data_IF_599231354306
#
_entry.id   IF_599231354306
#
_cell.length_a   1.000
_cell.length_b   1.000
_cell.length_c   1.000
_cell.angle_alpha   90.00
_cell.angle_beta   90.00
_cell.angle_gamma   90.00
#
_symmetry.space_group_name_H-M   'P 1'
#
loop_
_entity.id
_entity.type
_entity.pdbx_description
1 polymer ?
#
# COMPACT_ATOMS: atom_id res chain seq x y z
N UNK A 1 9.31 12.97 -18.33
CA UNK A 1 7.85 12.25 -18.08
C UNK A 1 7.57 12.29 -16.96
N UNK A 2 6.27 12.39 -16.61
CA UNK A 2 5.56 12.23 -15.40
C UNK A 2 5.06 10.96 -15.42
N UNK A 3 4.55 10.75 -14.23
CA UNK A 3 3.88 8.82 -14.30
C UNK A 3 2.89 9.18 -15.28
N UNK A 4 3.02 7.34 -15.30
CA UNK A 4 2.45 6.53 -16.21
C UNK A 4 1.93 6.01 -16.04
N UNK A 5 0.37 5.56 -15.10
CA UNK A 5 -0.01 4.66 -14.43
C UNK A 5 -1.27 3.70 -15.04
N UNK A 6 -1.34 2.61 -15.61
CA UNK A 6 -2.15 2.03 -16.57
C UNK A 6 -2.63 0.98 -16.90
N UNK A 7 -3.85 0.44 -16.35
CA UNK A 7 -4.45 -1.23 -16.25
C UNK A 7 -4.21 -1.98 -17.72
N UNK A 8 -3.22 -3.13 -17.67
CA UNK A 8 -3.72 -3.95 -18.41
C UNK A 8 -4.95 -4.94 -18.38
N UNK A 9 -6.08 -5.29 -18.80
CA UNK A 9 -7.10 -5.94 -18.41
C UNK A 9 -7.09 -7.11 -19.62
N UNK A 10 -6.60 -8.44 -19.34
CA UNK A 10 -6.31 -9.35 -20.62
C UNK A 10 -7.25 -10.33 -20.14
N UNK A 11 -7.37 -11.10 -21.41
CA UNK A 11 -8.04 -12.37 -21.07
C UNK A 11 -7.43 -14.08 -21.70
N UNK A 12 -5.87 -13.31 -22.25
CA UNK A 12 -5.12 -14.72 -22.23
C UNK A 12 -3.74 -14.35 -22.55
N UNK A 13 -3.11 -15.39 -22.29
CA UNK A 13 -1.72 -15.41 -22.15
C UNK A 13 -1.39 -14.25 -23.71
N UNK A 14 -2.07 -14.53 -24.83
CA UNK A 14 -1.27 -13.83 -26.39
C UNK A 14 -1.85 -12.54 -25.71
N UNK A 15 -2.88 -11.53 -25.08
CA UNK A 15 -3.12 -10.83 -25.04
C UNK A 15 -2.31 -9.71 -23.92
N UNK A 16 -2.03 -10.67 -23.03
CA UNK A 16 -0.50 -10.49 -21.86
C UNK A 16 0.43 -9.79 -22.84
N UNK A 17 1.28 -10.71 -23.29
CA UNK A 17 2.32 -10.94 -23.97
C UNK A 17 2.51 -9.25 -25.11
N UNK A 18 1.13 -9.31 -25.87
CA UNK A 18 1.06 -7.94 -27.25
C UNK A 18 1.06 -6.59 -26.38
N UNK A 19 0.88 -6.57 -25.25
CA UNK A 19 0.85 -5.15 -24.19
C UNK A 19 2.66 -5.67 -23.35
N UNK A 20 2.97 -6.93 -22.88
CA UNK A 20 4.07 -6.85 -21.63
C UNK A 20 5.05 -6.71 -22.88
N UNK A 21 5.66 -7.41 -24.05
CA UNK A 21 6.63 -7.67 -24.66
C UNK A 21 7.05 -6.29 -25.27
N UNK A 22 6.25 -5.34 -25.53
CA UNK A 22 6.59 -4.14 -26.48
C UNK A 22 6.88 -3.28 -25.21
N UNK A 23 6.13 -3.07 -24.24
CA UNK A 23 6.73 -2.42 -23.02
C UNK A 23 8.16 -2.79 -22.88
N UNK A 24 8.64 -3.85 -21.92
CA UNK A 24 9.83 -4.14 -21.25
C UNK A 24 10.90 -4.30 -22.48
N UNK A 25 10.55 -4.47 -24.31
CA UNK A 25 11.92 -4.60 -24.84
C UNK A 25 12.28 -3.01 -25.22
N UNK A 26 10.83 -2.28 -25.13
CA UNK A 26 11.59 -0.58 -25.19
C UNK A 26 12.23 0.06 -24.31
N UNK A 27 11.90 -0.48 -22.77
CA UNK A 27 12.52 0.27 -21.90
C UNK A 27 14.16 -0.63 -21.52
N UNK A 28 14.12 -2.00 -22.27
CA UNK A 28 15.68 -2.07 -22.67
C UNK A 28 16.17 -1.77 -23.38
N UNK A 29 15.55 -1.23 -24.21
CA UNK A 29 16.66 -0.16 -25.51
C UNK A 29 16.54 1.18 -25.21
N UNK A 30 15.76 1.29 -24.10
CA UNK A 30 15.79 3.00 -23.75
C UNK A 30 16.79 3.29 -22.47
N UNK A 31 17.57 1.79 -22.10
CA UNK A 31 18.00 1.87 -20.38
C UNK A 31 17.47 2.31 -19.42
N UNK A 32 16.07 1.98 -20.01
CA UNK A 32 15.21 2.28 -18.62
C UNK A 32 15.36 1.46 -17.18
N UNK A 33 15.09 1.40 -16.15
CA UNK A 33 15.07 0.61 -15.15
C UNK A 33 13.69 -0.40 -15.46
N UNK A 34 13.67 -1.69 -16.00
CA UNK A 34 12.56 -2.44 -15.97
C UNK A 34 12.99 -3.14 -15.00
N UNK A 35 11.57 -3.50 -14.29
CA UNK A 35 11.13 -4.10 -13.20
C UNK A 35 9.74 -5.42 -13.75
N UNK A 36 9.81 -6.47 -13.67
CA UNK A 36 8.66 -7.83 -13.91
C UNK A 36 8.42 -8.23 -12.81
N UNK A 37 6.77 -8.03 -12.07
CA UNK A 37 6.71 -8.71 -11.25
C UNK A 37 5.08 -9.62 -11.50
N UNK A 38 5.56 -10.58 -11.76
CA UNK A 38 4.24 -12.09 -12.46
C UNK A 38 3.87 -13.04 -12.13
N UNK A 39 2.50 -13.60 -12.47
CA UNK A 39 3.25 -14.94 -11.77
C UNK A 39 3.91 -15.81 -12.50
N UNK A 40 4.58 -17.05 -11.82
CA UNK A 40 5.17 -17.94 -13.10
C UNK A 40 5.44 -18.20 -14.19
N UNK A 41 4.30 -18.39 -14.77
CA UNK A 41 3.38 -18.61 -16.17
C UNK A 41 3.85 -17.51 -16.99
N UNK A 42 3.32 -16.41 -16.73
CA UNK A 42 3.39 -15.23 -17.28
C UNK A 42 5.07 -14.66 -17.28
N UNK A 43 6.21 -15.03 -16.44
CA UNK A 43 7.19 -15.10 -16.33
C UNK A 43 7.88 -15.49 -17.33
N UNK A 44 7.48 -16.77 -17.52
CA UNK A 44 8.31 -18.01 -18.37
C UNK A 44 7.76 -17.72 -19.70
N UNK A 45 6.50 -17.35 -20.29
CA UNK A 45 5.91 -16.80 -21.27
C UNK A 45 6.99 -15.40 -21.88
N UNK A 46 7.04 -14.37 -20.88
CA UNK A 46 7.56 -13.20 -21.28
C UNK A 46 8.86 -13.51 -21.71
N UNK A 47 10.06 -14.00 -20.79
CA UNK A 47 10.98 -14.41 -21.44
C UNK A 47 11.64 -15.02 -22.48
N UNK A 48 10.65 -16.49 -22.61
CA UNK A 48 10.87 -17.12 -23.79
C UNK A 48 11.04 -15.98 -25.43
N UNK A 49 9.26 -14.88 -25.09
CA UNK A 49 9.45 -14.31 -26.26
C UNK A 49 10.91 -13.15 -26.52
N UNK A 50 10.82 -12.58 -25.13
CA UNK A 50 11.81 -11.48 -25.21
C UNK A 50 13.43 -12.05 -25.01
N UNK A 51 13.80 -13.06 -25.23
CA UNK A 51 15.01 -14.05 -25.11
C UNK A 51 16.28 -13.36 -24.50
N UNK A 52 17.47 -12.97 -24.98
CA UNK A 52 18.90 -12.52 -24.27
C UNK A 52 18.28 -11.25 -23.49
N UNK A 53 17.22 -10.51 -24.00
CA UNK A 53 17.07 -9.09 -23.04
C UNK A 53 16.29 -9.12 -22.05
N UNK A 54 16.14 -10.87 -21.40
CA UNK A 54 15.57 -10.89 -19.81
C UNK A 54 16.02 -10.66 -19.06
N UNK A 55 18.02 -10.63 -19.76
CA UNK A 55 18.98 -10.04 -18.46
C UNK A 55 18.83 -8.89 -18.15
N UNK A 56 18.43 -7.98 -19.10
CA UNK A 56 18.57 -6.31 -18.49
C UNK A 56 17.10 -5.96 -17.71
N UNK A 57 16.18 -7.09 -17.15
CA UNK A 57 15.00 -6.66 -16.94
C UNK A 57 15.09 -7.83 -14.94
N UNK A 58 14.78 -7.11 -14.02
CA UNK A 58 14.69 -7.64 -12.67
C UNK A 58 13.49 -8.49 -12.53
N UNK A 59 13.55 -9.19 -12.45
CA UNK A 59 11.87 -10.05 -12.52
C UNK A 59 11.99 -10.19 -10.63
N UNK A 60 10.77 -10.05 -9.73
CA UNK A 60 10.34 -10.77 -8.35
C UNK A 60 9.11 -11.25 -8.31
N UNK A 61 9.52 -11.48 -7.31
CA UNK A 61 8.13 -12.56 -6.85
C UNK A 61 6.92 -11.78 -6.70
N UNK A 62 6.06 -11.96 -6.67
CA UNK A 62 4.68 -11.48 -6.25
C UNK A 62 4.50 -11.44 -5.12
N UNK A 63 5.39 -12.59 -3.94
CA UNK A 63 4.79 -12.06 -2.59
C UNK A 63 5.97 -11.27 -2.14
N UNK A 64 7.10 -11.24 -2.80
CA UNK A 64 8.36 -10.18 -1.76
C UNK A 64 8.01 -8.70 -2.47
N UNK A 65 7.47 -8.28 -3.56
CA UNK A 65 6.25 -7.40 -4.16
C UNK A 65 5.63 -6.65 -4.01
N UNK A 66 4.17 -7.47 -3.66
CA UNK A 66 3.35 -6.99 -3.45
C UNK A 66 2.67 -7.52 -1.87
N UNK A 67 3.73 -7.72 -0.96
CA UNK A 67 4.20 -8.03 0.51
C UNK A 67 2.52 -7.59 1.25
N UNK A 68 2.88 -5.87 1.51
CA UNK A 68 1.59 -4.90 1.79
C UNK A 68 1.77 -3.53 0.87
N UNK A 69 0.55 -3.03 1.20
CA UNK A 69 0.52 -1.77 0.59
C UNK A 69 1.50 -0.79 0.75
N UNK A 70 1.76 -0.51 1.72
CA UNK A 70 2.90 0.43 2.37
C UNK A 70 4.15 0.13 2.14
N UNK A 71 4.61 -1.01 1.83
CA UNK A 71 5.90 -1.68 1.58
C UNK A 71 6.21 -1.54 -0.22
N UNK A 72 5.34 -2.15 -0.66
CA UNK A 72 5.13 -2.01 -2.02
C UNK A 72 5.03 -0.39 -2.95
N UNK A 73 4.49 0.85 -2.08
CA UNK A 73 4.28 2.16 -2.35
C UNK A 73 5.61 2.56 -2.19
N UNK A 74 6.72 2.03 -1.53
CA UNK A 74 7.60 2.54 -0.59
C UNK A 74 9.02 2.10 -1.50
N UNK A 75 8.34 0.76 -1.80
CA UNK A 75 9.58 0.02 -2.92
C UNK A 75 9.51 1.06 -4.21
N UNK A 76 8.36 1.63 -5.01
CA UNK A 76 8.47 2.46 -5.69
C UNK A 76 9.20 3.61 -5.55
N UNK A 77 9.04 4.02 -4.59
CA UNK A 77 9.92 5.33 -4.19
C UNK A 77 11.58 5.44 -4.21
N UNK A 78 11.89 3.64 -3.28
CA UNK A 78 13.31 3.36 -3.35
C UNK A 78 13.95 3.48 -4.78
N UNK A 79 13.17 2.74 -5.69
CA UNK A 79 13.58 2.76 -7.05
C UNK A 79 13.88 3.70 -8.24
N UNK A 80 12.89 4.65 -8.07
CA UNK A 80 12.49 6.44 -8.46
C UNK A 80 13.62 6.84 -7.89
N UNK A 81 14.32 6.98 -6.28
CA UNK A 81 15.19 7.46 -5.83
C UNK A 81 16.40 7.15 -6.53
N UNK A 82 16.93 5.32 -6.46
CA UNK A 82 17.46 5.50 -7.10
C UNK A 82 18.07 5.26 -8.83
N UNK A 83 17.43 6.01 -9.37
CA UNK A 83 17.63 6.68 -10.80
C UNK A 83 17.98 7.91 -10.38
N UNK A 84 18.19 9.18 -9.32
CA UNK A 84 18.93 10.26 -9.04
C UNK A 84 20.21 10.17 -10.35
N UNK A 85 19.78 11.48 -10.78
CA UNK A 85 21.32 11.58 -11.45
C UNK A 85 21.23 10.73 -12.99
N UNK A 86 20.16 10.34 -13.36
CA UNK A 86 20.26 9.16 -14.96
C UNK A 86 18.87 9.92 -15.53
N UNK A 87 19.19 9.94 -17.01
CA UNK A 87 17.80 10.24 -17.96
C UNK A 87 17.08 8.85 -18.42
N UNK A 88 17.31 7.49 -17.64
CA UNK A 88 16.19 6.93 -17.63
C UNK A 88 14.84 7.03 -16.66
N UNK A 89 13.96 5.96 -16.89
CA UNK A 89 12.71 6.21 -15.90
C UNK A 89 12.78 4.62 -15.11
N UNK A 90 11.74 4.76 -14.36
CA UNK A 90 11.54 3.23 -13.48
C UNK A 90 9.85 2.82 -14.51
N UNK A 91 10.64 1.63 -15.19
CA UNK A 91 9.45 0.79 -15.88
C UNK A 91 9.07 -0.42 -14.98
N UNK A 92 7.70 -0.80 -14.51
CA UNK A 92 6.84 -1.67 -13.88
C UNK A 92 5.73 -2.26 -14.71
N UNK A 93 6.22 -3.94 -15.44
CA UNK A 93 5.23 -4.69 -15.21
C UNK A 93 4.70 -5.53 -14.14
N UNK A 94 3.70 -4.88 -13.56
CA UNK A 94 3.29 -5.69 -12.18
C UNK A 94 1.72 -6.47 -12.49
N UNK A 95 1.60 -7.77 -11.88
CA UNK A 95 0.17 -8.18 -11.70
C UNK A 95 0.00 -8.09 -10.59
N UNK A 96 -0.83 -7.56 -9.42
CA UNK A 96 -1.05 -7.15 -8.26
C UNK A 96 -2.14 -9.00 -7.78
N UNK A 97 -1.97 -9.14 -6.47
CA UNK A 97 -2.48 -10.39 -6.15
C UNK A 97 -3.59 -10.31 -5.22
N UNK A 98 -4.88 -10.63 -5.49
CA UNK A 98 -5.96 -10.09 -5.27
C UNK A 98 -6.95 -11.47 -4.78
N UNK A 99 -6.24 -12.48 -4.99
CA UNK A 99 -7.26 -14.10 -4.60
C UNK A 99 -6.86 -13.89 -3.62
N UNK A 100 -7.83 -14.58 -2.74
CA UNK A 100 -7.77 -14.86 -1.17
C UNK A 100 -7.61 -13.68 -0.07
N UNK A 101 -7.46 -12.24 -0.58
CA UNK A 101 -7.52 -11.21 0.17
C UNK A 101 -9.25 -11.03 0.44
N UNK A 102 -8.56 -10.96 2.05
CA UNK A 102 -10.73 -10.40 2.94
C UNK A 102 -11.14 -8.94 2.61
N UNK A 103 -12.39 -8.61 2.45
CA UNK A 103 -13.11 -7.65 2.34
C UNK A 103 -11.94 -5.94 2.79
N UNK A 104 -11.53 -6.04 3.53
CA UNK A 104 -10.53 -5.02 4.32
C UNK A 104 -9.26 -4.63 3.57
N UNK A 105 -8.25 -6.45 3.10
CA UNK A 105 -7.24 -6.05 2.74
C UNK A 105 -7.82 -5.96 1.06
N UNK A 106 -8.93 -5.82 0.52
CA UNK A 106 -9.01 -5.41 -1.04
C UNK A 106 -9.29 -4.02 -0.90
N UNK A 107 -10.18 -3.73 -0.31
CA UNK A 107 -10.22 -1.85 -0.16
C UNK A 107 -8.75 -1.81 0.23
N UNK A 108 -8.64 -2.00 1.30
CA UNK A 108 -6.79 -1.11 1.26
C UNK A 108 -5.64 -1.00 -0.37
N UNK A 109 -5.91 -2.71 -0.68
CA UNK A 109 -4.98 -2.34 -1.72
C UNK A 109 -5.99 -1.36 -3.05
N UNK A 110 -7.09 -1.61 -3.18
CA UNK A 110 -7.94 -0.67 -4.21
C UNK A 110 -7.35 1.18 -3.93
N UNK A 111 -7.19 1.27 -2.28
CA UNK A 111 -6.91 2.52 -2.42
C UNK A 111 -5.21 2.94 -2.42
N UNK A 112 -4.17 1.79 -2.38
CA UNK A 112 -2.98 2.02 -2.37
C UNK A 112 -2.63 2.14 -4.28
N UNK A 113 -3.53 1.41 -4.86
CA UNK A 113 -3.78 1.72 -6.59
C UNK A 113 -4.08 2.74 -7.04
N UNK A 114 -5.04 3.69 -5.96
CA UNK A 114 -5.91 4.85 -6.30
C UNK A 114 -4.67 5.93 -5.89
N UNK A 115 -3.95 5.81 -4.76
CA UNK A 115 -3.14 6.73 -3.95
C UNK A 115 -1.50 7.01 -5.02
N UNK A 116 -1.34 5.42 -5.65
CA UNK A 116 -0.29 5.81 -6.50
C UNK A 116 -0.20 7.19 -7.15
N UNK A 117 -1.20 7.22 -8.09
CA UNK A 117 -1.22 8.57 -8.95
C UNK A 117 -0.95 9.77 -8.27
N UNK A 118 -1.63 9.55 -7.10
CA UNK A 118 -1.01 10.99 -6.14
C UNK A 118 0.69 11.25 -5.68
N UNK A 119 0.87 10.24 -4.88
CA UNK A 119 2.20 9.58 -3.93
C UNK A 119 3.40 10.24 -5.37
N UNK A 120 3.21 9.22 -6.15
CA UNK A 120 4.27 9.24 -7.86
C UNK A 120 3.76 9.87 -8.75
N UNK A 121 2.66 10.96 -9.03
CA UNK A 121 2.64 12.08 -10.10
C UNK A 121 4.08 12.84 -10.04
N UNK A 122 4.78 13.11 -10.19
CA UNK A 122 6.00 13.93 -10.25
C UNK A 122 7.07 12.84 -10.42
N UNK A 123 6.90 11.83 -10.37
CA UNK A 123 7.54 10.73 -10.43
C UNK A 123 8.02 10.31 -12.18
N UNK A 124 9.33 9.87 -12.42
CA UNK A 124 9.60 9.28 -13.73
C UNK A 124 9.44 8.02 -13.73
N UNK A 125 8.26 7.60 -13.83
CA UNK A 125 7.64 6.17 -13.59
C UNK A 125 7.05 5.74 -14.92
N UNK A 126 6.67 4.87 -15.20
CA UNK A 126 5.70 4.21 -16.26
C UNK A 126 5.29 2.43 -15.57
N UNK A 127 4.70 2.13 -15.14
CA UNK A 127 3.70 1.33 -14.31
C UNK A 127 2.77 0.87 -15.03
N UNK A 128 2.35 -0.60 -15.74
CA UNK A 128 1.61 -1.21 -16.54
C UNK A 128 0.96 -2.46 -15.43
N UNK A 129 0.01 -2.55 -14.80
CA UNK A 129 -1.07 -3.17 -13.90
C UNK A 129 -1.83 -4.60 -14.44
N UNK A 130 -1.62 -5.77 -13.90
CA UNK A 130 -2.19 -6.88 -15.31
C UNK A 130 -3.30 -7.23 -14.01
N UNK A 131 -4.30 -7.24 -14.95
CA UNK A 131 -5.68 -8.05 -14.74
C UNK A 131 -6.17 -8.85 -15.30
N UNK A 132 -6.28 -10.79 -15.08
CA UNK A 132 -6.22 -11.51 -15.64
C UNK A 132 -7.85 -11.54 -15.55
N UNK A 133 -8.99 -11.32 -16.22
CA UNK A 133 -9.84 -11.15 -16.32
C UNK A 133 -10.60 -12.76 -16.15
N UNK A 134 -9.77 -13.49 -16.46
CA UNK A 134 -10.78 -15.00 -16.63
C UNK A 134 -11.31 -15.57 -15.03
N UNK A 135 -9.85 -14.78 -14.17
CA UNK A 135 -9.50 -15.59 -12.93
C UNK A 135 -9.62 -14.44 -11.86
N UNK A 136 -9.80 -13.22 -12.14
CA UNK A 136 -10.07 -12.18 -10.91
C UNK A 136 -11.66 -11.64 -10.77
N UNK A 137 -12.38 -11.56 -9.77
CA UNK A 137 -13.84 -11.08 -9.78
C UNK A 137 -14.12 -9.87 -10.70
N UNK A 138 -15.08 -9.84 -11.32
CA UNK A 138 -15.82 -8.63 -12.03
C UNK A 138 -15.48 -7.14 -11.45
N UNK A 139 -15.70 -7.29 -10.16
CA UNK A 139 -15.18 -5.68 -9.44
C UNK A 139 -13.72 -5.70 -9.03
N UNK A 140 -13.12 -6.47 -8.77
CA UNK A 140 -11.52 -6.18 -9.16
C UNK A 140 -11.14 -5.25 -10.59
N UNK A 141 -11.89 -6.09 -11.75
CA UNK A 141 -11.20 -5.55 -13.04
C UNK A 141 -12.02 -3.91 -13.06
N UNK A 142 -13.25 -3.95 -12.72
CA UNK A 142 -14.10 -2.52 -12.63
C UNK A 142 -13.16 -1.59 -11.66
N UNK A 143 -12.44 -1.78 -10.66
CA UNK A 143 -11.69 -0.88 -9.50
C UNK A 143 -10.25 -0.75 -10.36
N UNK A 144 -10.08 -1.82 -11.01
CA UNK A 144 -8.84 -1.63 -11.84
C UNK A 144 -9.00 -0.03 -13.28
N UNK A 145 -10.13 -0.01 -13.20
CA UNK A 145 -10.43 0.37 -14.26
C UNK A 145 -10.92 2.16 -14.16
N UNK A 146 -10.89 1.88 -12.18
CA UNK A 146 -11.27 3.44 -11.95
C UNK A 146 -9.85 3.87 -11.03
N UNK A 147 -9.08 2.78 -10.73
CA UNK A 147 -8.14 3.41 -9.89
C UNK A 147 -6.60 3.46 -11.15
N UNK A 148 -6.66 3.46 -11.68
CA UNK A 148 -5.78 3.44 -13.16
C UNK A 148 -6.39 4.52 -14.44
N UNK A 149 -5.77 5.83 -14.96
CA UNK A 149 -6.11 7.04 -15.37
C UNK A 149 -5.97 6.41 -17.07
N UNK A 150 -5.32 4.77 -17.38
CA UNK A 150 -5.09 4.70 -18.92
C UNK A 150 -5.05 3.24 -18.82
N UNK A 151 -5.58 2.41 -19.84
CA UNK A 151 -5.65 1.18 -19.91
C UNK A 151 -4.66 0.94 -21.05
N UNK A 152 -3.81 -0.01 -21.18
CA UNK A 152 -2.97 -0.94 -22.04
C UNK A 152 -3.65 -1.44 -23.04
N UNK A 153 -3.65 -1.13 -24.39
CA UNK A 153 -4.39 -1.79 -25.57
C UNK A 153 -3.04 -2.36 -26.59
N UNK A 154 -2.82 -3.65 -26.33
CA UNK A 154 -1.61 -3.66 -26.40
C UNK A 154 -0.20 -3.05 -26.54
N UNK A 155 0.37 -2.54 -27.29
CA UNK A 155 1.58 -1.25 -27.16
C UNK A 155 1.43 0.22 -26.87
N UNK A 156 -0.10 -0.08 -27.15
CA UNK A 156 -1.08 1.35 -26.99
C UNK A 156 -1.34 1.76 -25.53
N UNK A 157 -1.95 3.07 -24.90
CA UNK A 157 -2.27 3.21 -23.73
C UNK A 157 -3.32 4.35 -24.06
N UNK A 158 -4.64 4.37 -23.48
CA UNK A 158 -5.70 4.68 -23.95
C UNK A 158 -6.33 5.42 -22.45
N UNK A 159 -6.91 6.65 -22.58
CA UNK A 159 -7.32 6.81 -21.57
C UNK A 159 -8.85 6.07 -20.99
N UNK A 160 -8.88 5.59 -19.64
CA UNK A 160 -9.86 4.91 -18.70
C UNK A 160 -10.77 6.15 -18.68
N UNK A 161 -12.27 6.03 -19.28
CA UNK A 161 -13.27 6.44 -19.01
C UNK A 161 -14.16 6.66 -17.66
N UNK A 162 -13.46 5.49 -17.01
CA UNK A 162 -14.18 5.17 -15.76
C UNK A 162 -13.31 5.72 -14.73
N UNK A 163 -12.28 6.21 -14.64
CA UNK A 163 -11.05 6.84 -13.41
C UNK A 163 -11.69 7.65 -12.98
N UNK A 164 -11.93 7.78 -11.74
CA UNK A 164 -12.41 8.20 -10.59
C UNK A 164 -11.10 8.94 -10.22
N UNK A 165 -11.07 10.50 -9.66
CA UNK A 165 -10.57 10.98 -8.59
C UNK A 165 -10.02 10.24 -7.61
N UNK A 166 -8.61 10.38 -7.18
CA UNK A 166 -8.09 9.65 -5.93
C UNK A 166 -8.69 9.87 -4.73
N UNK A 167 -9.43 11.21 -4.22
CA UNK A 167 -9.79 11.46 -2.61
C UNK A 167 -10.60 10.75 -2.83
N UNK A 168 -11.77 11.21 -4.01
CA UNK A 168 -13.03 10.56 -4.13
C UNK A 168 -13.36 8.96 -3.88
N UNK A 169 -12.52 8.05 -4.30
CA UNK A 169 -12.36 6.71 -4.77
C UNK A 169 -11.83 6.37 -2.87
N UNK A 170 -10.59 6.89 -2.41
CA UNK A 170 -10.08 6.33 -0.93
C UNK A 170 -11.26 7.23 -0.31
N UNK A 171 -12.29 7.95 0.01
CA UNK A 171 -13.39 7.98 1.01
C UNK A 171 -14.31 7.37 0.48
N UNK A 172 -14.68 6.85 -0.64
CA UNK A 172 -15.42 5.75 -0.68
C UNK A 172 -15.22 4.62 -0.12
N UNK A 173 -13.90 3.93 -0.05
CA UNK A 173 -13.31 2.30 0.45
C UNK A 173 -13.19 2.84 1.95
N UNK A 174 -13.15 4.07 2.59
CA UNK A 174 -12.79 3.91 4.13
C UNK A 174 -13.92 3.92 4.72
N UNK A 175 -14.59 2.83 4.55
CA UNK A 175 -15.93 2.44 5.29
C UNK A 175 -15.60 2.43 7.05
N UNK A 176 -16.56 1.75 7.60
CA UNK A 176 -16.85 1.77 8.81
C UNK A 176 -15.17 0.78 9.82
N UNK A 177 -14.88 1.51 11.21
CA UNK A 177 -14.29 0.51 11.76
C UNK A 177 -14.91 -1.12 11.50
N UNK A 178 -14.73 -2.23 11.91
CA UNK A 178 -15.24 -3.37 12.73
C UNK A 178 -15.09 -3.05 14.05
N UNK A 179 -16.32 -3.35 14.85
CA UNK A 179 -16.41 -3.84 16.15
C UNK A 179 -15.21 -4.44 16.78
N UNK A 180 -14.69 -4.10 17.79
CA UNK A 180 -13.76 -4.61 19.00
C UNK A 180 -14.29 -5.93 19.36
N UNK A 181 -13.58 -7.12 19.46
CA UNK A 181 -14.38 -8.21 20.08
C UNK A 181 -14.77 -8.11 21.47
N UNK A 182 -15.82 -8.54 21.96
CA UNK A 182 -16.11 -8.84 23.22
C UNK A 182 -15.11 -9.02 24.20
N UNK A 183 -14.40 -10.13 24.16
CA UNK A 183 -13.27 -10.91 24.80
C UNK A 183 -12.01 -11.17 24.28
N UNK A 184 -11.14 -11.39 25.02
CA UNK A 184 -9.59 -11.33 24.98
C UNK A 184 -9.34 -10.39 24.27
N UNK A 185 -9.62 -8.91 25.18
CA UNK A 185 -9.37 -7.60 24.53
C UNK A 185 -8.06 -6.89 25.31
N UNK A 186 -7.06 -6.76 25.08
CA UNK A 186 -6.20 -5.77 26.33
C UNK A 186 -6.57 -4.66 26.11
N UNK A 187 -6.71 -3.64 27.29
CA UNK A 187 -6.34 -2.09 27.45
C UNK A 187 -5.92 -1.91 28.49
N UNK A 188 -5.10 -0.28 27.80
CA UNK A 188 -4.48 0.78 28.38
C UNK A 188 -4.95 1.77 28.29
N UNK A 189 -5.32 2.31 29.53
CA UNK A 189 -6.66 3.73 29.77
C UNK A 189 -5.51 4.88 29.40
N UNK A 190 -6.23 6.12 29.15
CA UNK A 190 -5.64 7.39 29.32
C UNK A 190 -4.55 7.52 29.27
N UNK A 191 -3.83 6.82 28.74
CA UNK A 191 -2.41 6.85 28.53
C UNK A 191 -1.53 8.24 28.33
N UNK A 192 -0.49 8.72 28.93
CA UNK A 192 0.02 9.95 28.71
C UNK A 192 1.69 9.81 28.65
N UNK A 193 2.43 8.37 28.91
CA UNK A 193 3.73 8.51 28.68
C UNK A 193 3.71 7.26 27.83
N UNK A 194 4.83 7.51 27.17
CA UNK A 194 5.47 6.38 26.15
C UNK A 194 6.43 5.02 26.36
N UNK A 195 6.42 5.41 27.60
CA UNK A 195 6.72 4.16 28.47
C UNK A 195 6.30 3.28 28.46
N UNK A 196 4.70 3.44 29.20
CA UNK A 196 3.71 2.63 29.12
C UNK A 196 3.51 2.30 28.54
N UNK A 197 2.99 2.77 27.35
CA UNK A 197 2.96 2.00 25.93
C UNK A 197 3.32 1.22 25.40
N UNK A 198 4.85 1.43 25.42
CA UNK A 198 5.98 0.31 24.86
C UNK A 198 5.75 -1.21 25.87
N UNK A 199 5.88 -0.69 27.01
CA UNK A 199 5.41 -1.44 28.25
C UNK A 199 4.29 -2.94 27.78
N UNK A 200 3.01 -1.99 27.29
CA UNK A 200 2.33 -2.67 27.28
C UNK A 200 2.20 -4.02 25.90
N UNK A 201 2.53 -2.98 24.82
CA UNK A 201 2.25 -3.69 23.57
C UNK A 201 4.10 -4.84 23.89
N UNK A 202 4.45 -4.54 24.61
CA UNK A 202 5.53 -5.58 24.61
C UNK A 202 5.29 -7.00 25.83
N UNK A 203 4.51 -6.42 26.72
CA UNK A 203 3.63 -7.10 27.47
C UNK A 203 2.90 -8.41 27.03
N UNK A 204 2.07 -8.02 26.10
CA UNK A 204 0.90 -8.43 25.76
C UNK A 204 1.01 -9.25 24.17
N UNK A 205 1.32 -7.97 22.97
CA UNK A 205 1.79 -9.15 22.14
C UNK A 205 2.52 -10.43 21.23
N UNK A 206 3.28 -10.69 22.00
CA UNK A 206 3.47 -12.30 22.04
C UNK A 206 2.70 -12.86 22.70
N UNK A 207 1.99 -12.38 23.67
CA UNK A 207 0.93 -13.70 24.37
C UNK A 207 0.39 -13.92 22.95
N UNK A 208 -0.38 -12.87 22.53
CA UNK A 208 -1.31 -12.64 21.25
C UNK A 208 -1.20 -13.33 19.88
N UNK A 209 0.40 -13.95 19.81
CA UNK A 209 0.87 -14.77 18.45
C UNK A 209 1.22 -14.01 17.59
N UNK A 210 2.45 -12.69 17.91
CA UNK A 210 3.05 -11.82 17.45
C UNK A 210 4.45 -12.83 17.32
N UNK A 211 4.76 -12.46 16.05
CA UNK A 211 6.40 -13.02 16.17
C UNK A 211 7.06 -12.73 16.57
N UNK A 212 8.32 -13.14 17.80
CA UNK A 212 9.18 -12.20 18.57
C UNK A 212 10.15 -11.27 17.59
N UNK A 213 11.07 -11.70 16.09
CA UNK A 213 11.44 -11.03 14.99
C UNK A 213 10.47 -9.19 14.89
N UNK A 214 9.28 -9.42 15.22
CA UNK A 214 8.67 -8.25 14.72
C UNK A 214 8.09 -7.27 15.70
N UNK A 215 8.38 -7.75 17.06
CA UNK A 215 7.84 -7.26 18.10
C UNK A 215 8.30 -5.60 18.42
N UNK A 216 9.96 -5.89 17.83
CA UNK A 216 10.27 -4.09 18.51
C UNK A 216 10.06 -2.93 17.00
N UNK A 217 9.71 -3.78 15.49
CA UNK A 217 9.36 -3.08 15.02
C UNK A 217 7.41 -3.10 15.18
N UNK A 218 6.85 -3.59 15.72
CA UNK A 218 5.34 -3.45 16.22
C UNK A 218 5.37 -2.20 17.20
N UNK A 219 6.24 -2.91 18.15
CA UNK A 219 6.31 -1.56 19.55
C UNK A 219 6.54 0.37 18.56
N UNK A 220 7.37 0.20 17.46
CA UNK A 220 7.72 1.17 17.28
C UNK A 220 6.75 2.50 16.37
N UNK A 221 6.23 1.20 15.89
CA UNK A 221 4.55 1.32 14.75
C UNK A 221 3.48 1.87 16.30
N UNK A 222 3.51 0.91 17.02
CA UNK A 222 2.20 2.17 17.74
C UNK A 222 2.90 2.67 18.62
N UNK A 223 4.01 3.21 18.90
CA UNK A 223 4.96 4.25 19.47
C UNK A 223 4.34 5.37 18.96
N UNK A 224 5.05 5.13 17.54
CA UNK A 224 4.51 6.47 16.38
C UNK A 224 2.94 6.93 16.18
N UNK A 225 1.91 6.20 16.29
CA UNK A 225 0.78 5.86 16.58
C UNK A 225 0.29 7.05 17.90
N UNK A 226 1.01 6.96 18.75
CA UNK A 226 0.28 6.99 20.27
C UNK A 226 0.98 7.94 20.39
N UNK A 227 2.19 8.72 20.01
CA UNK A 227 2.54 9.89 19.68
C UNK A 227 2.00 10.99 19.18
N UNK A 228 1.28 10.50 18.05
CA UNK A 228 0.03 11.25 17.04
C UNK A 228 -0.91 11.64 18.24
N UNK A 229 -1.58 10.60 18.77
CA UNK A 229 -2.78 10.61 19.63
C UNK A 229 -2.47 11.44 20.73
N UNK A 230 -1.39 11.88 21.64
CA UNK A 230 -1.26 12.73 22.52
C UNK A 230 -1.04 13.90 22.11
N UNK A 231 -0.34 14.31 21.18
CA UNK A 231 0.48 15.41 20.33
C UNK A 231 -0.84 15.90 19.66
N UNK A 232 -1.68 15.27 19.20
CA UNK A 232 -2.45 15.88 18.22
C UNK A 232 -3.72 15.47 18.35
N UNK A 233 -4.22 14.70 19.13
CA UNK A 233 -5.43 14.53 20.13
C UNK A 233 -5.66 15.48 21.36
N UNK A 234 -6.45 14.87 22.15
CA UNK A 234 -6.70 15.69 23.65
C UNK A 234 -5.62 15.26 24.73
N UNK A 235 -4.09 15.13 24.45
CA UNK A 235 -3.40 14.98 25.65
C UNK A 235 -3.09 13.45 26.21
N UNK A 236 -4.39 13.03 25.73
CA UNK A 236 -4.46 11.59 26.60
C UNK A 236 -5.01 10.45 25.37
N UNK A 237 -4.63 8.99 24.97
CA UNK A 237 -5.52 7.76 24.46
C UNK A 237 -5.84 6.64 24.93
N UNK A 238 -6.37 6.37 24.10
CA UNK A 238 -6.37 4.55 24.58
C UNK A 238 -5.54 3.53 23.72
N UNK A 239 -5.17 2.60 24.02
CA UNK A 239 -4.49 1.83 23.69
C UNK A 239 -5.52 -0.18 23.53
N UNK A 240 -5.84 -0.51 22.78
CA UNK A 240 -6.65 -1.75 22.51
C UNK A 240 -5.75 -2.62 21.58
N UNK A 241 -5.93 -4.22 22.51
CA UNK A 241 -4.63 -5.29 21.46
C UNK A 241 -5.52 -6.33 21.96
N UNK A 242 -5.52 -6.70 20.38
CA UNK A 242 -6.29 -8.28 20.57
C UNK A 242 -5.57 -9.46 19.50
N UNK A 243 -6.35 -10.50 19.19
CA UNK A 243 -5.77 -11.30 18.16
C UNK A 243 -7.30 -11.72 17.31
N UNK A 244 -6.81 -11.79 16.18
CA UNK A 244 -7.63 -12.41 15.14
C UNK A 244 -7.00 -13.88 14.92
N UNK A 245 -7.59 -14.82 14.47
CA UNK A 245 -6.95 -16.16 13.58
C UNK A 245 -5.56 -15.93 13.34
N UNK A 246 -5.46 -14.61 12.38
CA UNK A 246 -4.68 -14.24 11.57
C UNK A 246 -3.41 -13.10 11.86
N UNK A 247 -4.34 -12.08 12.34
CA UNK A 247 -3.34 -11.35 12.94
C UNK A 247 -3.40 -10.72 14.35
N UNK A 248 -2.56 -9.52 15.04
CA UNK A 248 -2.26 -8.88 16.17
C UNK A 248 -2.84 -7.80 15.69
N UNK A 249 -3.71 -7.23 16.46
CA UNK A 249 -4.27 -6.10 16.05
C UNK A 249 -4.32 -5.18 17.12
N UNK A 250 -3.84 -3.16 16.70
CA UNK A 250 -3.89 -2.45 17.55
C UNK A 250 -4.55 -1.24 17.26
N UNK A 251 -5.23 -1.12 18.12
CA UNK A 251 -5.58 -0.03 17.95
C UNK A 251 -5.76 1.17 18.99
N UNK A 252 -5.76 2.25 18.48
CA UNK A 252 -5.28 3.62 19.24
C UNK A 252 -6.31 4.80 18.80
N UNK A 253 -6.77 4.85 19.64
CA UNK A 253 -7.54 6.27 19.99
C UNK A 253 -7.59 7.52 20.53
N UNK A 254 -8.02 8.78 20.40
CA UNK A 254 -8.30 9.52 20.94
C UNK A 254 -9.27 10.51 20.63
N UNK A 255 -9.48 11.46 21.87
CA UNK A 255 -10.52 12.02 21.86
C UNK A 255 -10.54 13.57 21.31
N UNK A 256 -9.73 13.56 20.34
CA UNK A 256 -9.43 15.08 19.91
C UNK A 256 -10.21 15.48 18.99
N UNK A 257 -10.32 17.00 18.25
CA UNK A 257 -11.09 17.08 17.16
C UNK A 257 -10.44 16.69 15.80
N UNK A 258 -9.56 15.72 15.80
CA UNK A 258 -8.77 14.92 14.31
C UNK A 258 -7.95 15.68 13.47
N UNK A 259 -7.39 15.81 12.61
CA UNK A 259 -6.86 16.93 11.77
C UNK A 259 -7.44 17.70 11.42
N UNK A 260 -7.07 18.90 11.22
CA UNK A 260 -8.26 20.43 10.55
C UNK A 260 -8.66 20.05 9.48
N UNK A 261 -9.36 20.93 8.93
CA UNK A 261 -10.07 20.77 7.55
C UNK A 261 -9.31 21.38 6.05
N UNK A 262 -8.12 21.55 6.68
CA UNK A 262 -7.46 21.51 5.41
C UNK A 262 -6.45 20.23 5.33
N UNK A 263 -6.06 19.57 6.37
CA UNK A 263 -5.57 18.60 6.21
C UNK A 263 -6.72 16.84 5.64
N UNK A 264 -7.36 17.50 6.23
CA UNK A 264 -8.79 15.89 5.71
C UNK A 264 -8.98 16.26 4.11
N UNK A 265 -8.66 17.00 3.84
CA UNK A 265 -9.02 17.33 2.11
C UNK A 265 -9.01 16.36 1.25
N UNK A 266 -7.85 14.94 1.41
CA UNK A 266 -7.21 14.54 0.29
C UNK A 266 -7.07 13.21 1.19
N UNK A 267 -7.47 12.64 2.21
CA UNK A 267 -7.92 11.28 2.95
C UNK A 267 -6.27 10.35 3.03
N UNK A 268 -5.59 10.70 2.40
CA UNK A 268 -4.37 10.18 1.54
C UNK A 268 -3.18 9.73 3.42
N UNK A 269 -3.68 9.71 4.43
CA UNK A 269 -2.73 10.14 5.46
C UNK A 269 -2.00 8.69 5.44
N UNK A 270 -0.73 8.93 5.93
CA UNK A 270 0.55 8.15 5.72
C UNK A 270 1.04 7.43 4.48
N UNK A 271 0.07 7.60 3.07
CA UNK A 271 0.49 6.89 1.91
C UNK A 271 1.33 8.17 1.58
N UNK A 272 1.33 9.34 1.98
CA UNK A 272 2.27 10.25 1.02
C UNK A 272 3.84 10.40 1.80
N UNK A 273 4.85 10.27 1.13
CA UNK A 273 6.24 10.25 1.76
C UNK A 273 6.41 11.90 2.10
N UNK A 274 6.69 11.55 3.61
CA UNK A 274 6.94 13.24 4.43
C UNK A 274 8.64 13.11 3.77
N UNK A 275 8.51 14.65 4.07
CA UNK A 275 9.68 15.40 3.58
C UNK A 275 10.82 15.00 4.77
N UNK A 276 12.08 13.78 4.25
CA UNK A 276 12.86 14.40 5.63
C UNK A 276 13.32 15.03 5.82
N UNK A 277 13.47 15.96 5.60
CA UNK A 277 13.69 17.79 6.34
C UNK A 277 12.85 18.08 7.24
N UNK A 278 11.71 17.42 7.30
CA UNK A 278 10.37 17.69 7.47
C UNK A 278 10.45 17.50 9.33
N UNK A 279 10.63 17.91 10.15
CA UNK A 279 11.12 17.90 11.69
C UNK A 279 9.73 16.59 12.18
N UNK A 280 8.72 16.66 11.31
CA UNK A 280 7.39 16.58 12.27
C UNK A 280 6.62 15.42 10.89
N UNK A 281 5.47 14.62 11.36
CA UNK A 281 4.66 13.83 10.53
C UNK A 281 5.10 12.71 9.64
N UNK A 282 6.02 12.27 10.18
CA UNK A 282 6.69 10.39 9.52
C UNK A 282 6.15 9.31 9.95
N UNK A 283 5.02 9.92 11.34
CA UNK A 283 5.17 8.30 12.37
C UNK A 283 3.86 7.69 11.52
N UNK A 284 2.93 8.35 10.68
CA UNK A 284 1.89 7.86 10.26
C UNK A 284 2.60 7.13 8.85
N UNK A 285 3.63 7.76 8.21
CA UNK A 285 4.37 6.98 7.36
C UNK A 285 4.95 5.33 7.35
N UNK A 286 6.10 5.95 8.53
CA UNK A 286 6.22 4.70 9.02
C UNK A 286 5.65 3.52 9.87
N UNK A 287 4.73 4.07 10.21
CA UNK A 287 3.81 2.50 10.28
C UNK A 287 3.24 1.71 9.36
N UNK A 288 3.13 2.48 8.13
CA UNK A 288 2.03 1.83 6.92
C UNK A 288 3.60 1.08 6.44
N UNK A 289 4.46 1.88 6.66
CA UNK A 289 5.94 0.24 6.08
C UNK A 289 5.99 -1.09 7.14
N UNK A 290 5.82 -0.37 8.34
CA UNK A 290 6.05 -1.93 8.98
C UNK A 290 4.84 -2.72 9.18
N UNK A 291 3.82 -2.13 9.45
CA UNK A 291 2.45 -3.17 9.29
C UNK A 291 1.64 -3.61 8.04
N UNK A 292 1.18 -5.08 8.52
CA UNK A 292 1.00 -5.57 7.02
C UNK A 292 -0.44 -5.01 6.72
N UNK A 293 -1.18 -3.94 7.95
CA UNK A 293 -2.57 -3.26 7.03
C UNK A 293 -2.56 -2.43 7.85
N UNK A 294 -2.59 -1.04 7.66
CA UNK A 294 -3.38 0.38 8.68
C UNK A 294 -4.51 0.69 7.93
N UNK A 295 -6.25 0.78 9.19
CA UNK A 295 -6.65 1.75 9.08
C UNK A 295 -6.92 3.00 9.61
N UNK A 296 -7.42 3.81 9.32
CA UNK A 296 -7.45 5.49 10.12
C UNK A 296 -8.82 5.79 9.58
N UNK A 297 -9.53 6.08 11.15
CA UNK A 297 -10.85 7.03 11.14
C UNK A 297 -10.93 7.91 11.37
N UNK A 298 -11.28 9.45 11.28
CA UNK A 298 -11.01 10.31 12.03
C UNK A 298 -11.95 11.68 11.66
N UNK A 299 -12.16 12.33 12.47
CA UNK A 299 -13.64 13.62 12.75
C UNK A 299 -14.12 13.79 13.90
N UNK A 300 -14.69 15.00 14.06
CA UNK A 300 -14.63 15.63 15.03
C UNK A 300 -14.66 15.41 16.56
N UNK A 301 -15.11 13.53 16.43
CA UNK A 301 -15.21 13.05 17.55
C UNK A 301 -13.51 12.67 17.97
N UNK A 302 -12.71 12.70 17.53
CA UNK A 302 -11.47 11.92 17.73
C UNK A 302 -10.84 11.40 16.17
N UNK A 303 -9.60 10.93 16.50
CA UNK A 303 -8.82 9.66 15.80
C UNK A 303 -8.86 8.20 16.28
N UNK A 304 -9.20 7.09 15.70
CA UNK A 304 -8.74 5.89 15.78
C UNK A 304 -7.83 5.30 14.65
N UNK A 305 -7.10 4.67 15.15
CA UNK A 305 -5.59 4.05 14.02
C UNK A 305 -5.81 1.98 14.80
N UNK A 306 -5.72 1.62 13.36
CA UNK A 306 -5.87 0.17 14.07
C UNK A 306 -4.09 -0.43 13.23
N UNK A 307 -3.59 -0.83 13.60
CA UNK A 307 -2.45 -1.30 12.83
C UNK A 307 -2.15 -3.29 13.19
N UNK A 308 -2.38 -3.60 12.29
CA UNK A 308 -2.60 -4.83 11.75
C UNK A 308 -0.94 -5.75 11.21
N UNK A 309 -1.08 -6.80 12.20
CA UNK A 309 0.63 -7.90 11.67
C UNK A 309 0.01 -9.00 11.80
N UNK A 310 0.23 -9.36 10.55
CA UNK A 310 0.05 -11.22 10.59
C UNK A 310 0.67 -12.04 11.76
N UNK A 311 0.53 -13.05 12.11
CA UNK A 311 0.93 -14.20 13.01
C UNK A 311 1.51 -14.49 12.73
N UNK A 312 2.08 -14.92 11.09
CA UNK A 312 2.60 -15.89 10.49
C UNK A 312 3.24 -15.47 9.04
#
# INVERSE_FOLDING_TARGET
>A
MKLIHQALVFDSAAQFLDAAVPFVTEGVRRRDSVIAVTTGENEALLREQIGADAEQITFLTLSDWYDSPGRTLNAHHRRIDALSGTTGILRVLGEPVWNGLDPLETSEWGRYESVMNVALAGARAWIMCGYDSRSLPAAIVDDARRTHPALAVGARSEVSNAYADPASYHAERNGPLLDRPALGVERLHDFIEMAAVRKFVADHAVRLGLPPDRLDDFTLAVNEIATNAIRHGAGRGEVWLWATDHRVICEISDAGGGPRSEDLSNGFFGFLRTDPQAGRGHGLWIARQICDLLEMRTGESGTTVRLHMRRE
#
